data_IF_850363642371
#
_entry.id   IF_850363642371
#
_cell.length_a   1.000
_cell.length_b   1.000
_cell.length_c   1.000
_cell.angle_alpha   90.00
_cell.angle_beta   90.00
_cell.angle_gamma   90.00
#
_symmetry.space_group_name_H-M   'P 1'
#
loop_
_entity.id
_entity.type
_entity.pdbx_description
1 polymer ?
#
# COMPACT_ATOMS: atom_id res chain seq x y z
N UNK A 1 15.81 23.65 -13.80
CA UNK A 1 15.49 22.95 -12.19
C UNK A 1 15.44 21.30 -12.07
N UNK A 2 15.20 20.76 -12.96
CA UNK A 2 14.65 19.35 -12.71
C UNK A 2 15.83 18.17 -13.05
N UNK A 3 16.54 18.93 -13.92
CA UNK A 3 18.33 18.35 -13.75
C UNK A 3 18.86 18.22 -12.60
N UNK A 4 18.91 18.95 -11.77
CA UNK A 4 19.35 19.59 -10.73
C UNK A 4 18.92 18.65 -9.36
N UNK A 5 17.23 18.51 -9.47
CA UNK A 5 16.70 17.86 -9.02
C UNK A 5 17.10 16.32 -9.15
N UNK A 6 16.89 15.77 -10.64
CA UNK A 6 17.57 14.48 -10.67
C UNK A 6 18.90 13.98 -10.01
N UNK A 7 19.66 14.87 -10.20
CA UNK A 7 21.36 14.51 -9.53
C UNK A 7 21.02 14.51 -8.23
N UNK A 8 20.30 15.55 -7.64
CA UNK A 8 20.20 15.52 -5.84
C UNK A 8 19.52 13.59 -5.74
N UNK A 9 18.73 13.41 -6.58
CA UNK A 9 17.84 12.03 -6.25
C UNK A 9 18.89 11.21 -6.50
N UNK A 10 19.52 11.09 -7.56
CA UNK A 10 21.00 10.24 -8.00
C UNK A 10 22.15 10.20 -6.79
N UNK A 11 22.45 11.08 -6.38
CA UNK A 11 23.32 11.39 -4.83
C UNK A 11 22.84 11.02 -4.07
N UNK A 12 21.28 10.90 -3.50
CA UNK A 12 20.62 10.46 -2.42
C UNK A 12 21.03 8.73 -2.51
N UNK A 13 20.73 8.51 -3.65
CA UNK A 13 21.11 6.64 -3.88
C UNK A 13 22.27 6.27 -3.82
N UNK A 14 23.27 7.02 -4.20
CA UNK A 14 24.68 6.69 -3.96
C UNK A 14 25.36 6.53 -2.91
N UNK A 15 24.72 7.65 -1.50
CA UNK A 15 25.18 7.86 -0.35
C UNK A 15 24.80 7.01 0.66
N UNK A 16 23.79 6.04 0.05
CA UNK A 16 22.87 5.09 1.08
C UNK A 16 23.92 3.51 0.90
N UNK A 17 25.46 3.35 0.13
CA UNK A 17 25.78 2.32 -0.57
C UNK A 17 26.57 1.55 0.88
N UNK A 18 27.28 2.13 2.23
CA UNK A 18 28.17 1.96 2.93
C UNK A 18 27.26 1.50 4.33
N UNK A 19 27.12 -0.10 3.97
CA UNK A 19 27.14 -1.13 4.92
C UNK A 19 28.15 -1.85 4.80
N UNK A 20 28.56 -1.43 6.42
CA UNK A 20 29.55 -2.26 7.14
C UNK A 20 28.99 -3.79 7.24
N UNK A 21 30.29 -4.24 6.73
CA UNK A 21 30.34 -5.90 6.56
C UNK A 21 29.77 -6.50 7.80
N UNK A 22 28.89 -6.84 8.13
CA UNK A 22 28.11 -7.83 9.92
C UNK A 22 28.19 -8.91 9.27
N UNK A 23 28.92 -9.59 9.80
CA UNK A 23 28.45 -11.19 9.82
C UNK A 23 27.16 -12.17 10.07
N UNK A 24 26.37 -11.12 10.50
CA UNK A 24 24.96 -11.71 11.22
C UNK A 24 24.23 -10.69 10.93
N UNK A 25 23.04 -11.07 10.15
CA UNK A 25 21.76 -10.76 9.11
C UNK A 25 20.61 -11.22 9.81
N UNK A 26 19.78 -10.47 10.42
CA UNK A 26 18.68 -11.02 10.70
C UNK A 26 17.95 -10.99 8.75
N UNK A 27 17.31 -12.68 8.82
CA UNK A 27 16.60 -12.39 7.11
C UNK A 27 15.20 -12.37 7.29
N UNK A 28 14.41 -12.06 8.15
CA UNK A 28 13.28 -11.38 8.29
C UNK A 28 13.29 -9.91 8.65
N UNK A 29 14.15 -9.15 9.28
CA UNK A 29 14.30 -8.32 9.55
C UNK A 29 14.79 -7.22 9.43
N UNK A 30 15.10 -6.15 9.17
CA UNK A 30 16.01 -5.32 8.26
C UNK A 30 16.49 -4.19 9.31
N UNK A 31 15.77 -3.85 10.66
CA UNK A 31 16.05 -2.88 11.85
C UNK A 31 15.38 -3.55 12.99
N UNK A 32 15.95 -3.83 13.62
CA UNK A 32 15.95 -3.70 15.38
C UNK A 32 14.86 -3.60 15.73
N UNK A 33 13.91 -4.35 15.27
CA UNK A 33 12.16 -3.98 15.41
C UNK A 33 11.79 -5.21 15.14
N UNK A 34 11.05 -6.23 16.13
CA UNK A 34 10.24 -7.63 15.78
C UNK A 34 8.87 -6.99 16.80
N UNK A 35 8.30 -7.10 15.62
CA UNK A 35 6.40 -7.04 16.54
C UNK A 35 5.74 -8.31 16.47
N UNK A 36 5.36 -8.81 17.56
CA UNK A 36 4.85 -10.09 17.56
C UNK A 36 2.82 -9.98 18.17
N UNK A 37 2.41 -10.35 18.87
CA UNK A 37 1.70 -11.16 19.72
C UNK A 37 1.31 -11.65 20.61
N UNK A 38 0.71 -11.19 21.61
CA UNK A 38 1.15 -12.12 22.96
C UNK A 38 0.52 -13.89 22.62
N UNK A 39 1.24 -14.48 23.18
CA UNK A 39 0.94 -16.25 23.32
C UNK A 39 1.01 -16.69 21.68
N UNK A 40 1.69 -15.96 21.42
CA UNK A 40 2.09 -16.96 19.88
C UNK A 40 3.77 -16.60 19.85
N UNK A 41 3.75 -18.12 19.13
CA UNK A 41 5.52 -18.78 18.93
C UNK A 41 5.71 -18.12 17.43
N UNK A 42 6.98 -17.22 17.76
CA UNK A 42 7.22 -16.64 16.65
C UNK A 42 9.00 -16.98 16.36
N UNK A 43 9.11 -17.48 15.01
CA UNK A 43 10.53 -17.72 14.83
C UNK A 43 11.55 -16.90 14.02
N UNK A 44 12.21 -16.23 14.18
CA UNK A 44 13.65 -15.75 13.95
C UNK A 44 14.53 -16.03 13.20
N UNK A 45 14.92 -16.02 12.10
CA UNK A 45 16.13 -16.73 11.51
C UNK A 45 16.88 -15.78 11.05
N UNK A 46 18.07 -16.38 11.70
CA UNK A 46 19.53 -15.19 11.42
C UNK A 46 20.68 -15.63 10.79
N UNK A 47 21.13 -15.21 9.63
CA UNK A 47 21.98 -15.82 8.81
C UNK A 47 22.94 -14.93 9.16
N UNK A 48 23.93 -16.19 9.44
CA UNK A 48 25.59 -15.47 9.68
C UNK A 48 26.40 -16.23 8.11
N UNK A 49 27.35 -14.83 7.82
CA UNK A 49 28.41 -15.31 7.34
C UNK A 49 29.77 -15.71 7.45
N UNK A 50 29.86 -16.01 8.99
CA UNK A 50 31.01 -16.49 9.82
C UNK A 50 31.39 -17.75 9.26
N UNK A 51 32.60 -18.12 8.69
CA UNK A 51 32.97 -19.41 8.41
C UNK A 51 33.51 -20.17 9.44
N UNK A 52 32.66 -20.71 9.96
CA UNK A 52 33.26 -22.16 11.15
C UNK A 52 34.77 -22.35 10.57
N UNK A 53 35.80 -22.48 11.66
CA UNK A 53 37.15 -23.36 11.46
C UNK A 53 36.59 -24.49 11.81
N UNK A 54 35.77 -25.12 12.28
CA UNK A 54 35.33 -26.61 12.94
C UNK A 54 34.15 -26.67 12.75
N UNK A 55 33.37 -27.86 12.44
CA UNK A 55 31.60 -27.75 12.82
C UNK A 55 31.33 -27.44 14.51
N UNK A 56 30.25 -27.23 14.05
CA UNK A 56 29.88 -26.58 15.43
C UNK A 56 30.81 -25.79 16.34
N UNK A 57 32.05 -25.27 15.47
CA UNK A 57 32.12 -24.06 16.67
C UNK A 57 31.90 -22.27 16.94
N UNK A 58 30.38 -22.23 16.20
CA UNK A 58 29.90 -20.97 16.22
C UNK A 58 28.63 -21.75 16.92
N UNK A 59 28.36 -20.25 18.27
CA UNK A 59 26.74 -20.85 18.41
C UNK A 59 26.09 -19.41 18.86
N UNK A 60 24.78 -19.03 18.85
CA UNK A 60 24.14 -17.78 19.06
C UNK A 60 23.87 -18.02 20.63
N UNK A 61 23.79 -16.76 21.07
CA UNK A 61 23.42 -16.23 22.91
C UNK A 61 22.21 -15.46 22.07
N UNK A 62 21.25 -15.80 22.88
CA UNK A 62 20.53 -14.96 23.15
C UNK A 62 19.74 -14.26 24.37
N UNK A 63 19.94 -12.93 24.39
CA UNK A 63 19.85 -12.01 26.09
C UNK A 63 18.39 -11.22 25.95
N UNK A 64 17.62 -11.25 26.56
CA UNK A 64 16.35 -10.80 26.90
C UNK A 64 16.39 -9.59 27.51
N UNK A 65 15.97 -8.82 27.37
CA UNK A 65 15.90 -7.38 28.39
C UNK A 65 14.46 -7.70 29.38
N UNK A 66 13.79 -8.34 29.18
CA UNK A 66 12.62 -8.68 30.06
C UNK A 66 12.12 -10.08 29.84
N UNK A 67 12.11 -11.06 30.69
CA UNK A 67 11.92 -12.35 30.53
C UNK A 67 10.53 -12.68 30.82
N UNK A 68 9.73 -11.66 31.71
CA UNK A 68 8.38 -12.14 31.83
C UNK A 68 7.36 -11.73 30.49
N UNK A 69 7.94 -10.70 29.62
CA UNK A 69 7.63 -10.09 28.10
C UNK A 69 7.85 -11.12 26.94
N UNK A 70 8.85 -11.70 27.25
CA UNK A 70 9.81 -12.99 25.91
C UNK A 70 10.39 -13.65 26.76
N UNK A 71 10.10 -15.58 25.94
CA UNK A 71 11.04 -16.52 26.23
C UNK A 71 11.77 -17.12 25.29
N UNK A 72 12.78 -17.19 25.67
CA UNK A 72 13.50 -17.89 23.92
C UNK A 72 13.32 -19.44 24.41
N UNK A 73 12.55 -19.87 23.58
CA UNK A 73 12.41 -21.83 23.84
C UNK A 73 13.19 -21.92 23.27
N UNK A 74 14.11 -21.97 21.88
CA UNK A 74 15.03 -22.64 21.12
C UNK A 74 16.01 -21.96 20.32
N UNK A 75 16.75 -22.23 20.44
CA UNK A 75 17.70 -22.07 19.21
C UNK A 75 18.65 -23.09 18.54
N UNK A 76 18.20 -23.20 17.27
CA UNK A 76 18.60 -24.21 16.29
C UNK A 76 19.52 -23.72 15.25
N UNK A 77 20.86 -24.70 14.76
CA UNK A 77 21.55 -24.37 13.84
C UNK A 77 21.15 -25.38 12.78
N UNK A 78 21.25 -24.56 11.41
CA UNK A 78 20.95 -25.50 10.27
C UNK A 78 21.88 -24.78 8.94
N UNK A 79 22.80 -25.90 8.44
CA UNK A 79 23.57 -26.17 7.47
C UNK A 79 23.04 -25.80 5.89
N UNK A 80 22.93 -24.65 5.47
CA UNK A 80 23.21 -24.70 4.03
C UNK A 80 23.83 -24.13 3.55
N UNK A 81 23.94 -23.10 2.65
CA UNK A 81 24.52 -22.22 1.35
C UNK A 81 25.01 -21.36 3.01
N UNK A 82 25.03 -20.98 4.01
CA UNK A 82 25.29 -19.94 4.88
C UNK A 82 24.77 -20.85 6.06
N UNK A 83 25.76 -20.61 7.34
CA UNK A 83 24.63 -21.11 8.86
C UNK A 83 23.60 -20.43 9.27
N UNK A 84 22.31 -20.77 9.41
CA UNK A 84 21.20 -20.49 10.01
C UNK A 84 21.24 -20.57 11.05
N UNK A 85 20.72 -19.62 11.81
CA UNK A 85 20.19 -20.17 13.33
C UNK A 85 18.74 -19.27 13.33
N UNK A 86 18.24 -20.23 13.68
CA UNK A 86 16.81 -20.44 13.99
C UNK A 86 16.42 -20.37 15.57
N UNK A 87 16.19 -18.74 15.71
CA UNK A 87 15.46 -18.64 16.97
C UNK A 87 13.92 -18.78 17.51
N UNK A 88 13.60 -19.60 18.02
CA UNK A 88 11.91 -19.49 18.19
C UNK A 88 11.37 -18.90 19.72
N UNK A 89 10.93 -17.95 19.75
CA UNK A 89 10.51 -16.96 20.97
C UNK A 89 8.87 -17.20 20.79
N UNK A 90 8.97 -17.21 22.00
CA UNK A 90 7.45 -16.91 22.98
C UNK A 90 6.96 -15.90 23.80
N UNK A 91 6.21 -15.14 23.55
CA UNK A 91 5.34 -14.20 23.46
C UNK A 91 4.47 -14.12 24.55
N UNK A 92 4.76 -13.68 26.55
CA UNK A 92 3.90 -13.61 26.89
C UNK A 92 2.33 -12.38 27.12
N UNK A 93 3.33 -11.27 27.61
CA UNK A 93 3.19 -9.91 28.07
C UNK A 93 3.40 -8.85 26.75
N UNK A 94 2.05 -8.00 26.84
CA UNK A 94 2.39 -6.51 26.28
C UNK A 94 2.86 -5.63 26.97
N UNK A 95 3.75 -5.05 25.74
CA UNK A 95 5.05 -4.25 25.99
C UNK A 95 5.71 -4.24 24.76
N UNK A 96 7.24 -3.33 25.30
CA UNK A 96 7.89 -3.10 24.58
C UNK A 96 9.80 -3.60 25.36
N UNK A 97 10.31 -4.28 24.60
CA UNK A 97 11.33 -4.86 25.23
C UNK A 97 12.99 -5.48 24.40
N UNK A 98 14.16 -5.04 24.95
CA UNK A 98 14.69 -5.16 23.93
C UNK A 98 15.44 -6.58 23.83
N UNK A 99 16.51 -6.84 22.77
CA UNK A 99 17.12 -8.37 22.76
C UNK A 99 18.36 -7.81 22.30
N UNK A 100 19.02 -8.46 22.77
CA UNK A 100 20.33 -8.48 22.22
C UNK A 100 21.12 -10.48 21.98
N UNK A 101 21.92 -10.13 20.47
CA UNK A 101 22.33 -11.17 19.75
C UNK A 101 23.46 -11.37 20.21
N UNK A 102 23.89 -11.98 20.19
CA UNK A 102 25.63 -12.22 20.10
C UNK A 102 26.16 -13.52 19.34
N UNK A 103 26.73 -13.53 18.78
CA UNK A 103 27.51 -14.80 17.80
C UNK A 103 28.82 -15.21 18.58
N UNK A 104 28.92 -16.21 19.12
CA UNK A 104 30.20 -17.12 19.69
C UNK A 104 30.83 -17.45 19.31
N UNK A 105 32.22 -17.62 19.13
CA UNK A 105 32.93 -18.90 18.37
C UNK A 105 34.00 -19.26 19.50
N UNK A 106 34.09 -20.66 19.42
CA UNK A 106 34.93 -21.36 20.30
C UNK A 106 35.57 -22.36 19.61
N UNK A 107 37.31 -21.26 20.18
CA UNK A 107 37.91 -22.06 19.77
C UNK A 107 38.99 -23.14 20.74
N UNK A 108 39.35 -24.41 21.01
CA UNK A 108 39.48 -24.69 21.94
C UNK A 108 39.33 -24.48 23.34
N UNK A 109 39.53 -24.06 24.29
CA UNK A 109 39.55 -23.23 25.49
C UNK A 109 39.30 -21.95 25.52
N UNK A 110 39.25 -21.46 25.01
CA UNK A 110 38.67 -19.93 24.73
C UNK A 110 37.46 -19.32 23.42
N UNK A 111 36.49 -18.82 24.34
CA UNK A 111 35.12 -18.48 24.18
C UNK A 111 35.54 -16.86 23.61
N UNK A 112 35.15 -16.38 22.46
CA UNK A 112 35.69 -15.01 21.71
C UNK A 112 34.09 -14.97 20.79
N UNK A 113 33.91 -13.61 21.29
CA UNK A 113 32.57 -13.02 21.20
C UNK A 113 33.14 -12.23 19.35
N UNK A 114 32.35 -12.85 18.22
CA UNK A 114 32.43 -12.28 16.87
C UNK A 114 31.82 -11.43 16.75
N UNK A 115 30.51 -11.15 17.26
CA UNK A 115 29.68 -10.08 16.97
C UNK A 115 28.38 -9.82 17.66
N UNK A 116 28.00 -8.59 18.16
CA UNK A 116 26.83 -8.75 18.94
C UNK A 116 25.82 -7.41 18.54
N UNK A 117 24.37 -7.79 18.34
CA UNK A 117 23.60 -7.08 17.67
C UNK A 117 22.89 -6.58 19.10
N UNK A 118 22.79 -5.33 19.21
CA UNK A 118 22.06 -4.45 20.51
C UNK A 118 20.78 -3.96 20.41
N UNK A 119 20.08 -3.90 21.29
CA UNK A 119 18.77 -3.11 21.07
C UNK A 119 17.88 -3.32 20.16
N UNK A 120 17.32 -5.13 19.50
CA UNK A 120 17.04 -5.26 19.05
C UNK A 120 15.34 -5.21 19.89
N UNK A 121 14.50 -4.09 19.46
CA UNK A 121 13.16 -3.69 19.69
C UNK A 121 12.51 -4.72 19.24
N UNK A 122 11.61 -4.98 20.26
CA UNK A 122 10.51 -6.57 20.18
C UNK A 122 9.34 -5.88 21.08
N UNK A 123 8.27 -5.54 20.45
CA UNK A 123 6.88 -5.13 20.36
C UNK A 123 6.14 -5.96 20.43
N UNK A 124 5.37 -6.46 21.93
CA UNK A 124 4.50 -7.50 21.87
C UNK A 124 3.72 -6.47 21.69
N UNK A 125 2.16 -6.85 20.93
CA UNK A 125 1.33 -5.90 20.98
C UNK A 125 0.28 -7.06 21.99
N UNK A 126 -0.73 -6.94 22.19
CA UNK A 126 -2.04 -7.97 23.24
C UNK A 126 -2.60 -8.53 21.93
N UNK A 127 -2.94 -9.53 21.75
CA UNK A 127 -3.80 -10.51 20.99
C UNK A 127 -5.44 -10.28 21.50
N UNK A 128 -5.98 -9.57 20.78
CA UNK A 128 -7.62 -9.48 21.55
C UNK A 128 -8.10 -10.50 21.41
N UNK A 129 -8.81 -11.47 22.25
CA UNK A 129 -9.45 -12.62 21.74
C UNK A 129 -10.19 -12.85 20.85
N UNK A 130 -9.49 -13.79 20.05
CA UNK A 130 -9.79 -14.26 18.86
C UNK A 130 -11.46 -13.79 17.98
N UNK A 131 -11.99 -13.53 18.90
CA UNK A 131 -13.49 -13.35 18.74
C UNK A 131 -14.06 -11.80 17.54
N UNK A 132 -13.01 -10.81 17.68
CA UNK A 132 -13.69 -9.41 17.22
C UNK A 132 -12.64 -9.56 16.11
N UNK A 133 -11.71 -10.10 15.91
CA UNK A 133 -11.00 -9.80 14.29
C UNK A 133 -11.53 -11.23 13.50
N UNK A 134 -11.88 -12.46 13.89
CA UNK A 134 -12.31 -13.48 13.12
C UNK A 134 -13.47 -13.15 12.97
N UNK A 135 -14.36 -12.39 14.35
CA UNK A 135 -15.73 -12.62 13.93
C UNK A 135 -16.03 -11.38 12.94
N UNK A 136 -15.38 -9.97 12.79
CA UNK A 136 -15.52 -9.31 11.87
C UNK A 136 -14.98 -9.75 10.40
N UNK A 137 -13.62 -11.01 10.37
CA UNK A 137 -13.51 -11.25 9.39
C UNK A 137 -14.45 -12.47 8.87
N UNK A 138 -14.79 -13.66 9.26
CA UNK A 138 -16.32 -14.42 8.73
C UNK A 138 -17.18 -13.43 8.98
N UNK A 139 -18.25 -12.74 9.06
CA UNK A 139 -18.61 -12.07 9.39
C UNK A 139 -18.96 -11.46 7.65
N UNK A 140 -17.58 -11.09 6.99
CA UNK A 140 -17.76 -10.56 6.01
C UNK A 140 -17.18 -11.02 4.72
N UNK A 141 -17.06 -12.68 4.11
CA UNK A 141 -17.32 -13.76 3.62
C UNK A 141 -19.18 -13.86 2.81
N UNK A 142 -19.57 -13.94 3.68
CA UNK A 142 -21.00 -13.74 3.25
C UNK A 142 -21.74 -12.22 2.46
N UNK A 143 -21.30 -10.68 3.10
CA UNK A 143 -21.28 -10.12 2.64
C UNK A 143 -20.51 -9.85 1.11
N UNK A 144 -19.20 -10.44 1.37
CA UNK A 144 -18.35 -10.42 -0.08
C UNK A 144 -18.93 -11.15 -0.89
N UNK A 145 -19.34 -12.26 -0.96
CA UNK A 145 -20.14 -12.82 -1.69
C UNK A 145 -21.45 -12.32 -2.17
N UNK A 146 -21.98 -11.77 -1.33
CA UNK A 146 -23.39 -10.84 -1.98
C UNK A 146 -23.02 -9.48 -2.90
N UNK A 147 -21.93 -9.12 -2.44
CA UNK A 147 -21.53 -7.83 -3.25
C UNK A 147 -20.40 -8.19 -4.05
N UNK A 148 -19.83 -9.27 -4.51
CA UNK A 148 -18.95 -9.52 -5.59
C UNK A 148 -19.71 -9.45 -6.70
N UNK A 149 -20.92 -9.79 -7.87
CA UNK A 149 -21.82 -9.42 -8.43
C UNK A 149 -21.91 -8.70 -8.86
N UNK A 150 -22.29 -7.40 -7.52
CA UNK A 150 -22.69 -6.27 -7.57
C UNK A 150 -21.23 -5.48 -8.09
N UNK A 151 -20.35 -5.51 -7.57
CA UNK A 151 -18.75 -5.42 -8.05
C UNK A 151 -18.78 -5.69 -9.85
N UNK A 152 -18.82 -6.47 -9.90
CA UNK A 152 -18.60 -7.10 -11.49
C UNK A 152 -19.50 -6.74 -12.34
N UNK A 153 -20.51 -6.47 -11.83
CA UNK A 153 -21.90 -5.42 -12.83
C UNK A 153 -21.32 -3.67 -13.41
N UNK A 154 -20.67 -3.27 -11.83
CA UNK A 154 -20.29 -2.84 -12.22
C UNK A 154 -19.21 -1.92 -12.82
N UNK A 155 -17.57 -2.92 -12.81
CA UNK A 155 -17.35 -2.77 -13.59
C UNK A 155 -17.47 -3.04 -15.28
N UNK A 156 -18.36 -3.95 -15.01
CA UNK A 156 -19.21 -4.33 -17.18
C UNK A 156 -19.64 -3.00 -17.23
N UNK A 157 -20.25 -2.10 -16.56
CA UNK A 157 -20.72 -0.84 -16.65
C UNK A 157 -20.23 0.15 -16.81
N UNK A 158 -18.97 -0.02 -16.37
CA UNK A 158 -17.73 1.05 -16.44
C UNK A 158 -17.09 1.08 -17.39
N UNK A 159 -17.03 -0.25 -18.10
CA UNK A 159 -16.44 -0.77 -19.87
C UNK A 159 -17.48 -0.52 -20.94
N UNK A 160 -18.73 -0.28 -20.39
CA UNK A 160 -19.60 0.05 -21.31
C UNK A 160 -19.38 2.10 -21.38
N UNK A 161 -19.25 2.31 -20.42
CA UNK A 161 -19.00 3.88 -21.12
C UNK A 161 -17.74 4.30 -21.72
N UNK A 162 -17.18 3.43 -22.17
CA UNK A 162 -15.90 3.83 -22.71
C UNK A 162 -16.04 3.73 -24.10
N UNK A 163 -15.62 4.52 -24.88
CA UNK A 163 -15.95 4.67 -26.31
C UNK A 163 -14.88 4.33 -27.00
N UNK A 164 -14.29 3.64 -28.09
CA UNK A 164 -13.26 3.34 -28.49
C UNK A 164 -12.85 4.35 -28.96
N UNK A 165 -13.40 5.77 -29.79
CA UNK A 165 -13.10 7.16 -30.28
C UNK A 165 -12.31 7.72 -29.07
N UNK A 166 -12.33 7.03 -27.61
CA UNK A 166 -11.90 8.04 -27.00
C UNK A 166 -10.55 7.67 -26.69
N UNK A 167 -9.86 6.39 -27.22
CA UNK A 167 -9.04 5.64 -26.99
C UNK A 167 -8.26 6.39 -28.11
N UNK A 168 -8.33 7.05 -29.64
CA UNK A 168 -7.73 7.56 -30.57
C UNK A 168 -7.60 9.28 -29.67
N UNK A 169 -8.47 9.71 -29.35
CA UNK A 169 -8.22 11.05 -28.69
C UNK A 169 -7.32 11.00 -27.78
N UNK A 170 -7.23 9.75 -26.84
CA UNK A 170 -5.90 9.92 -26.23
C UNK A 170 -4.59 9.73 -26.84
N UNK A 171 -4.40 8.84 -27.99
CA UNK A 171 -3.40 8.42 -29.17
C UNK A 171 -2.53 9.93 -29.37
N UNK A 172 -4.00 10.58 -29.64
CA UNK A 172 -3.25 12.23 -30.21
C UNK A 172 -2.59 13.15 -28.86
N UNK A 173 -3.52 13.28 -28.20
CA UNK A 173 -2.76 13.90 -26.71
C UNK A 173 -2.69 12.89 -25.46
N UNK A 174 -1.58 11.98 -25.44
CA UNK A 174 -1.11 10.96 -24.51
C UNK A 174 -0.85 12.03 -22.77
N UNK A 175 -0.26 13.14 -23.18
CA UNK A 175 0.25 13.72 -21.98
C UNK A 175 -0.68 13.66 -20.67
N UNK A 176 -1.99 13.58 -20.51
CA UNK A 176 -2.53 13.62 -19.63
C UNK A 176 -2.29 12.45 -18.70
N UNK A 177 -2.56 11.75 -19.51
CA UNK A 177 -2.05 10.00 -19.18
C UNK A 177 -0.91 9.34 -18.90
N UNK A 178 0.01 10.09 -19.30
CA UNK A 178 1.77 9.84 -19.08
C UNK A 178 2.17 10.65 -17.65
N UNK A 179 1.53 12.14 -17.72
CA UNK A 179 1.54 12.15 -16.12
C UNK A 179 1.09 11.21 -15.20
N UNK A 180 -0.04 11.28 -15.30
CA UNK A 180 -0.63 10.06 -14.45
C UNK A 180 0.33 8.67 -14.23
N UNK A 181 0.18 8.15 -15.24
CA UNK A 181 1.36 7.01 -14.90
C UNK A 181 2.35 6.52 -14.52
N UNK A 182 3.06 8.02 -14.61
CA UNK A 182 4.32 8.45 -14.55
C UNK A 182 4.72 8.68 -12.68
N UNK A 183 3.18 9.43 -12.47
CA UNK A 183 2.84 9.62 -10.69
C UNK A 183 2.50 8.51 -10.14
N UNK A 184 2.26 7.59 -10.85
CA UNK A 184 1.27 6.55 -9.66
C UNK A 184 2.31 5.29 -10.25
N UNK A 185 2.88 4.65 -11.07
CA UNK A 185 3.82 3.66 -10.80
C UNK A 185 5.40 4.05 -11.01
N UNK A 186 5.76 5.45 -10.86
CA UNK A 186 7.17 5.18 -10.54
C UNK A 186 7.30 6.05 -9.51
N UNK A 187 6.49 7.52 -9.22
CA UNK A 187 6.53 8.47 -8.10
C UNK A 187 5.77 7.82 -6.99
N UNK A 188 5.18 7.45 -7.07
CA UNK A 188 4.34 7.15 -5.46
C UNK A 188 4.95 6.36 -5.20
N UNK A 189 5.14 4.81 -5.73
CA UNK A 189 6.11 3.84 -4.91
C UNK A 189 7.06 4.07 -4.48
N UNK A 190 7.97 5.44 -4.87
CA UNK A 190 9.10 5.78 -3.95
C UNK A 190 9.00 6.12 -3.37
N UNK A 191 7.90 7.25 -3.33
CA UNK A 191 7.57 8.00 -2.35
C UNK A 191 7.02 7.39 -0.84
N UNK A 192 6.27 6.38 -1.07
CA UNK A 192 5.80 5.11 -0.15
C UNK A 192 7.26 4.31 0.39
N UNK A 193 8.15 4.04 -0.19
CA UNK A 193 9.14 3.36 0.13
C UNK A 193 10.05 4.00 1.08
N UNK A 194 10.08 5.72 0.75
CA UNK A 194 11.70 5.96 0.94
C UNK A 194 11.12 6.60 2.14
N UNK A 195 9.13 7.19 2.44
CA UNK A 195 8.58 7.70 3.99
C UNK A 195 8.23 6.46 4.68
N UNK A 196 8.13 5.37 4.22
CA UNK A 196 8.17 3.91 4.97
C UNK A 196 9.70 3.35 5.69
N UNK A 197 11.02 4.06 5.04
CA UNK A 197 12.31 4.15 5.67
C UNK A 197 12.20 5.17 6.80
N UNK A 198 12.17 6.24 5.91
CA UNK A 198 12.03 7.81 7.18
C UNK A 198 11.69 7.23 8.58
N UNK A 199 10.25 6.50 8.24
CA UNK A 199 9.37 6.64 9.61
C UNK A 199 9.89 5.39 10.39
N UNK A 200 10.52 4.25 9.65
CA UNK A 200 11.02 2.97 10.12
C UNK A 200 10.33 2.15 10.77
N UNK A 201 9.14 2.14 9.71
CA UNK A 201 7.96 0.94 9.30
C UNK A 201 8.74 -0.16 9.62
N UNK A 202 7.80 -0.92 10.41
CA UNK A 202 8.45 -2.52 10.21
C UNK A 202 7.73 -3.07 8.74
N UNK A 203 9.01 -4.48 8.27
CA UNK A 203 8.63 -4.29 7.41
C UNK A 203 7.27 -4.97 6.72
N UNK A 204 6.10 -5.87 6.67
CA UNK A 204 5.25 -6.07 6.82
C UNK A 204 4.06 -4.65 6.36
N UNK A 205 4.51 -3.49 7.39
CA UNK A 205 3.78 -2.38 6.95
C UNK A 205 4.29 -1.12 6.02
N UNK A 206 5.39 -1.45 6.05
CA UNK A 206 7.06 -0.84 4.89
C UNK A 206 6.13 -1.07 3.20
N UNK A 207 5.99 -2.35 3.05
CA UNK A 207 5.74 -3.43 1.88
C UNK A 207 3.84 -3.05 1.78
N UNK A 208 3.25 -3.21 2.92
CA UNK A 208 1.88 -2.63 2.77
C UNK A 208 1.41 -1.30 2.12
N UNK A 209 2.19 -0.21 3.12
CA UNK A 209 2.32 1.20 1.89
C UNK A 209 2.63 1.11 0.50
N UNK A 210 4.05 0.64 0.48
CA UNK A 210 4.67 0.42 -1.27
C UNK A 210 3.43 -0.14 -2.04
N UNK A 211 2.99 -1.41 -1.61
CA UNK A 211 1.72 -2.34 -2.88
C UNK A 211 0.65 -1.12 -2.41
N UNK A 212 0.28 -0.87 -1.63
CA UNK A 212 -1.19 0.46 -1.61
C UNK A 212 -0.83 1.59 -2.89
N UNK A 213 0.79 1.94 -3.06
CA UNK A 213 1.35 2.93 -3.84
C UNK A 213 1.63 2.26 -5.14
N UNK A 214 1.42 1.43 -5.57
CA UNK A 214 1.94 0.42 -6.71
C UNK A 214 0.51 -0.34 -7.31
N UNK A 215 -0.55 0.37 -6.62
CA UNK A 215 -1.74 0.45 -7.45
C UNK A 215 -2.53 1.47 -8.23
N UNK A 216 -3.51 0.84 -9.32
CA UNK A 216 -3.63 1.53 -10.04
C UNK A 216 -4.98 2.53 -9.70
N UNK A 217 -5.35 3.62 -10.69
CA UNK A 217 -6.50 4.54 -9.82
C UNK A 217 -7.58 3.57 -9.59
N UNK A 218 -8.16 4.40 -8.33
CA UNK A 218 -9.31 3.56 -7.96
C UNK A 218 -10.43 4.00 -8.84
N UNK A 219 -11.69 3.25 -8.98
CA UNK A 219 -13.08 3.48 -8.91
C UNK A 219 -13.75 4.79 -8.22
N UNK A 220 -13.47 5.08 -7.11
CA UNK A 220 -13.55 6.48 -6.42
C UNK A 220 -13.32 7.16 -7.53
N UNK A 221 -11.96 7.20 -7.97
CA UNK A 221 -11.73 8.47 -8.43
C UNK A 221 -12.69 9.33 -9.87
N UNK A 222 -13.26 8.20 -10.72
CA UNK A 222 -14.38 8.87 -11.54
C UNK A 222 -15.27 9.57 -10.92
N UNK A 223 -15.97 9.21 -9.26
CA UNK A 223 -17.13 10.10 -8.89
C UNK A 223 -16.76 11.30 -8.37
N UNK A 224 -15.42 11.30 -7.26
CA UNK A 224 -14.66 12.25 -7.32
C UNK A 224 -14.33 13.43 -8.51
N UNK A 225 -14.22 13.07 -10.09
CA UNK A 225 -13.80 13.81 -10.86
C UNK A 225 -15.01 14.20 -11.35
N UNK A 226 -15.94 13.64 -11.15
CA UNK A 226 -17.60 13.71 -11.38
C UNK A 226 -18.07 15.15 -10.61
N UNK A 227 -18.07 14.98 -8.92
CA UNK A 227 -18.54 16.00 -8.28
C UNK A 227 -17.51 17.36 -7.99
N UNK A 228 -16.29 16.89 -8.70
CA UNK A 228 -15.31 18.22 -8.63
C UNK A 228 -15.45 18.40 -9.98
N UNK A 229 -16.03 18.66 -10.83
CA UNK A 229 -16.36 19.69 -12.31
C UNK A 229 -14.68 19.15 -13.19
N UNK A 230 -14.66 17.85 -13.08
CA UNK A 230 -13.24 17.04 -13.31
C UNK A 230 -13.45 16.65 -14.92
N UNK A 231 -12.56 16.22 -16.02
CA UNK A 231 -12.99 15.33 -17.11
C UNK A 231 -13.12 14.17 -16.92
N UNK A 232 -14.46 13.85 -16.75
CA UNK A 232 -14.94 12.66 -16.78
C UNK A 232 -14.43 11.36 -17.57
N UNK A 233 -14.78 11.77 -18.63
CA UNK A 233 -13.80 10.88 -20.29
C UNK A 233 -12.38 10.42 -19.48
N UNK A 234 -11.58 11.44 -19.23
CA UNK A 234 -10.22 11.27 -18.78
C UNK A 234 -9.76 10.61 -18.20
N UNK A 235 -10.90 10.89 -16.89
CA UNK A 235 -10.66 9.95 -15.66
C UNK A 235 -11.15 8.43 -16.02
N UNK A 236 -11.90 7.83 -16.90
CA UNK A 236 -12.53 6.44 -16.87
C UNK A 236 -11.18 6.05 -17.43
N UNK A 237 -10.78 7.08 -18.80
CA UNK A 237 -9.23 6.19 -19.51
C UNK A 237 -8.20 6.33 -18.36
N UNK A 238 -8.12 7.19 -17.67
CA UNK A 238 -6.60 6.70 -17.01
C UNK A 238 -7.23 5.91 -16.12
N UNK A 239 -8.18 5.44 -15.25
CA UNK A 239 -8.47 4.04 -14.84
C UNK A 239 -8.14 3.08 -15.36
N UNK A 240 -8.87 2.90 -16.72
CA UNK A 240 -8.63 1.55 -17.72
C UNK A 240 -7.22 1.51 -17.71
N UNK A 241 -6.78 2.63 -18.40
CA UNK A 241 -5.14 2.54 -18.74
C UNK A 241 -3.85 2.12 -17.58
N UNK A 242 -4.54 2.51 -16.85
CA UNK A 242 -3.45 2.48 -15.45
C UNK A 242 -3.76 0.58 -14.89
N UNK A 243 -5.03 0.70 -14.69
CA UNK A 243 -5.69 -0.70 -14.38
C UNK A 243 -4.50 -1.97 -15.60
N UNK A 244 -4.71 -1.46 -16.70
CA UNK A 244 -4.08 -2.44 -17.62
C UNK A 244 -2.43 -2.30 -17.41
N UNK A 245 -2.33 -1.63 -17.28
CA UNK A 245 -0.87 -1.57 -16.96
C UNK A 245 -0.07 -1.99 -15.74
N UNK A 246 -1.24 -1.73 -14.75
CA UNK A 246 -0.45 -2.15 -13.61
C UNK A 246 -0.73 -3.85 -13.40
N UNK A 247 -0.88 -5.01 -14.55
CA UNK A 247 -0.63 -6.29 -14.83
C UNK A 247 1.09 -6.38 -14.96
N UNK A 248 1.93 -5.25 -15.40
CA UNK A 248 2.70 -5.28 -15.52
C UNK A 248 3.91 -4.48 -14.15
N UNK A 249 3.15 -3.58 -13.92
CA UNK A 249 4.20 -2.79 -13.44
C UNK A 249 4.01 -3.00 -11.48
N UNK A 250 2.60 -3.62 -11.17
CA UNK A 250 2.41 -3.98 -9.95
C UNK A 250 3.75 -4.83 -9.75
N UNK A 251 3.78 -6.48 -10.39
CA UNK A 251 4.24 -7.40 -10.39
C UNK A 251 5.81 -6.74 -10.10
N UNK A 252 6.44 -5.58 -11.17
CA UNK A 252 7.64 -5.15 -11.35
C UNK A 252 8.29 -4.63 -10.07
N UNK A 253 7.11 -3.54 -9.62
CA UNK A 253 7.27 -2.71 -8.60
C UNK A 253 7.42 -3.59 -7.22
N UNK A 254 6.64 -4.89 -6.79
CA UNK A 254 6.45 -5.62 -6.01
C UNK A 254 7.91 -6.41 -5.85
N UNK A 255 8.20 -6.60 -6.88
CA UNK A 255 9.70 -7.53 -7.23
C UNK A 255 10.98 -6.42 -6.72
N UNK A 256 10.77 -5.03 -7.21
CA UNK A 256 11.97 -4.42 -6.78
C UNK A 256 11.98 -4.21 -5.69
N UNK A 257 10.41 -3.36 -5.00
CA UNK A 257 10.68 -2.71 -3.64
C UNK A 257 10.37 -3.82 -2.41
N UNK A 258 10.08 -5.30 -2.60
CA UNK A 258 10.52 -6.29 -1.74
C UNK A 258 12.30 -6.81 -1.54
N UNK A 259 12.84 -6.32 -2.98
CA UNK A 259 14.35 -6.63 -2.57
C UNK A 259 14.58 -5.20 -1.94
N UNK A 260 14.44 -4.20 -2.40
CA UNK A 260 14.75 -2.99 -1.83
C UNK A 260 14.36 -3.07 -0.46
N UNK A 261 13.28 -3.36 0.37
CA UNK A 261 12.90 -3.74 1.71
C UNK A 261 13.83 -5.10 2.46
N UNK A 262 14.57 -5.72 1.92
CA UNK A 262 14.86 -6.85 2.18
C UNK A 262 13.99 -8.60 2.52
N UNK A 263 13.46 -7.82 1.48
CA UNK A 263 12.48 -9.36 2.16
C UNK A 263 12.28 -10.39 1.28
N UNK A 264 13.59 -10.57 0.50
CA UNK A 264 14.33 -11.22 -0.64
C UNK A 264 14.49 -13.16 -0.07
N UNK A 265 14.22 -13.36 0.81
CA UNK A 265 14.41 -14.80 1.29
C UNK A 265 13.71 -15.32 2.24
N UNK A 266 12.61 -14.72 2.27
CA UNK A 266 11.60 -15.27 3.08
C UNK A 266 9.80 -15.10 1.91
N UNK A 267 9.73 -14.14 1.31
CA UNK A 267 9.13 -13.85 0.31
C UNK A 267 8.63 -14.13 -1.09
N UNK A 268 8.32 -14.93 -1.55
CA UNK A 268 7.55 -15.62 -2.34
C UNK A 268 6.22 -14.34 -2.76
N UNK A 269 6.69 -13.46 -3.69
CA UNK A 269 5.80 -12.74 -4.38
C UNK A 269 5.15 -13.73 -5.28
N UNK A 270 3.40 -13.43 -4.96
CA UNK A 270 2.61 -14.89 -5.72
C UNK A 270 2.00 -13.62 -7.33
N UNK A 271 3.35 -13.33 -7.63
CA UNK A 271 2.86 -12.80 -9.48
C UNK A 271 1.90 -13.45 -10.17
N UNK A 272 1.38 -14.50 -9.88
CA UNK A 272 0.31 -15.03 -10.35
C UNK A 272 -1.18 -14.79 -9.47
N UNK A 273 -1.19 -14.35 -8.32
CA UNK A 273 -2.27 -13.91 -7.74
C UNK A 273 -2.04 -12.35 -8.02
N UNK A 274 -1.40 -11.49 -8.23
CA UNK A 274 -1.62 -10.36 -8.20
C UNK A 274 -2.42 -10.30 -9.75
N UNK A 275 -1.81 -11.25 -10.90
CA UNK A 275 -2.20 -11.06 -12.06
C UNK A 275 -3.43 -10.94 -12.46
N UNK A 276 -4.38 -12.64 -11.24
CA UNK A 276 -5.22 -13.21 -11.58
C UNK A 276 -6.30 -12.30 -10.62
N UNK A 277 -6.08 -11.39 -9.88
CA UNK A 277 -6.60 -10.37 -9.35
C UNK A 277 -6.65 -8.85 -9.91
N UNK A 278 -6.02 -8.87 -10.77
CA UNK A 278 -6.02 -7.28 -11.99
C UNK A 278 -6.91 -7.96 -13.14
N UNK A 279 -6.72 -9.25 -13.37
CA UNK A 279 -8.07 -9.74 -14.67
C UNK A 279 -9.26 -9.81 -14.21
N UNK A 280 -9.27 -10.07 -12.41
CA UNK A 280 -10.52 -10.26 -11.85
C UNK A 280 -11.45 -8.67 -12.47
N UNK A 281 -10.67 -7.69 -12.27
CA UNK A 281 -11.17 -6.38 -12.94
C UNK A 281 -11.38 -5.69 -14.23
N UNK A 282 -10.41 -6.46 -14.93
CA UNK A 282 -10.31 -6.17 -16.21
C UNK A 282 -10.85 -7.00 -17.21
N UNK A 283 -11.48 -8.19 -17.23
CA UNK A 283 -11.90 -8.73 -17.78
C UNK A 283 -14.00 -8.71 -17.63
N UNK A 284 -14.71 -8.12 -16.55
CA UNK A 284 -15.49 -7.33 -16.71
C UNK A 284 -15.91 -6.07 -17.16
N UNK A 285 -14.96 -5.20 -17.44
CA UNK A 285 -14.23 -4.08 -17.99
C UNK A 285 -14.57 -4.17 -19.59
N UNK A 286 -13.90 -5.08 -19.40
CA UNK A 286 -13.48 -5.67 -21.23
C UNK A 286 -14.30 -5.93 -22.27
N UNK A 287 -15.36 -6.71 -20.80
CA UNK A 287 -16.85 -7.40 -21.28
C UNK A 287 -18.00 -6.35 -21.92
N UNK A 288 -17.53 -5.35 -20.85
CA UNK A 288 -18.82 -3.96 -20.58
C UNK A 288 -18.51 -3.05 -22.06
N UNK A 289 -17.25 -3.29 -22.83
CA UNK A 289 -16.55 -2.35 -24.23
C UNK A 289 -17.15 -3.44 -24.99
N UNK A 290 -16.95 -4.62 -24.98
CA UNK A 290 -18.00 -5.60 -26.27
C UNK A 290 -19.15 -5.45 -26.11
N UNK A 291 -19.74 -5.66 -24.97
CA UNK A 291 -21.53 -5.22 -24.94
C UNK A 291 -21.89 -3.91 -25.65
N UNK A 292 -20.76 -2.19 -25.04
CA UNK A 292 -21.21 -1.72 -25.93
C UNK A 292 -21.16 -1.56 -27.27
N UNK A 293 -19.99 -2.52 -27.89
CA UNK A 293 -20.15 -2.48 -29.19
C UNK A 293 -21.27 -3.57 -30.37
N UNK A 294 -21.73 -4.42 -29.52
CA UNK A 294 -22.30 -5.38 -29.67
C UNK A 294 -23.75 -5.15 -29.89
N UNK A 295 -24.20 -5.03 -28.71
CA UNK A 295 -25.65 -4.67 -28.23
C UNK A 295 -25.56 -3.50 -27.48
N UNK A 296 -25.59 -2.12 -28.11
CA UNK A 296 -25.65 -1.09 -27.31
C UNK A 296 -27.25 -0.39 -26.57
N UNK A 297 -28.02 -1.18 -26.95
CA UNK A 297 -29.54 -0.97 -26.35
C UNK A 297 -28.93 -1.62 -24.77
N UNK A 298 -28.45 -2.86 -24.72
CA UNK A 298 -27.83 -3.08 -23.35
C UNK A 298 -26.95 -2.34 -22.42
N UNK A 299 -26.31 -1.61 -23.77
CA UNK A 299 -24.77 -1.19 -22.67
C UNK A 299 -25.70 0.02 -22.13
N UNK A 300 -27.07 0.69 -23.31
CA UNK A 300 -27.20 1.96 -22.52
C UNK A 300 -28.20 1.75 -21.04
N UNK A 301 -28.74 0.52 -20.96
CA UNK A 301 -29.21 -0.13 -19.67
C UNK A 301 -28.01 -0.05 -18.43
N UNK A 302 -27.02 -0.49 -18.72
CA UNK A 302 -25.70 -0.58 -17.94
C UNK A 302 -24.85 0.56 -17.44
N UNK A 303 -25.15 1.71 -18.65
CA UNK A 303 -24.63 3.12 -18.53
C UNK A 303 -25.67 3.61 -17.34
N UNK A 304 -26.77 3.58 -17.16
CA UNK A 304 -28.06 4.02 -16.29
C UNK A 304 -27.62 3.66 -14.80
N UNK A 305 -27.42 2.63 -14.49
CA UNK A 305 -27.40 1.76 -13.12
C UNK A 305 -26.18 2.14 -12.90
N UNK A 306 -24.64 2.38 -13.72
CA UNK A 306 -23.36 2.95 -12.90
C UNK A 306 -23.64 3.78 -11.83
N UNK A 307 -24.27 4.71 -12.13
CA UNK A 307 -24.24 6.16 -10.90
C UNK A 307 -24.80 5.67 -9.87
N UNK A 308 -25.86 5.05 -9.99
CA UNK A 308 -26.51 4.18 -8.17
C UNK A 308 -25.86 3.06 -7.56
N UNK A 309 -24.92 2.45 -8.35
CA UNK A 309 -23.93 1.19 -8.35
C UNK A 309 -22.76 1.76 -7.49
N UNK A 310 -22.47 2.49 -8.38
CA UNK A 310 -21.30 3.00 -7.78
C UNK A 310 -21.25 3.59 -6.80
N UNK A 311 -22.42 4.32 -6.43
CA UNK A 311 -22.88 5.30 -4.99
C UNK A 311 -23.26 4.17 -3.91
N UNK A 312 -23.75 2.87 -4.00
CA UNK A 312 -23.99 2.12 -3.50
C UNK A 312 -22.91 1.27 -2.51
N UNK A 313 -22.06 0.91 -3.78
CA UNK A 313 -20.82 0.54 -3.76
C UNK A 313 -19.83 1.11 -2.69
N UNK A 314 -19.64 3.04 -2.80
CA UNK A 314 -18.95 3.47 -2.28
C UNK A 314 -19.74 3.57 -0.37
N UNK A 315 -20.87 3.51 -0.49
CA UNK A 315 -21.67 3.51 0.92
C UNK A 315 -21.33 2.22 1.70
N UNK A 316 -20.91 1.25 0.63
CA UNK A 316 -20.85 -0.04 1.45
C UNK A 316 -19.09 -0.37 1.90
N UNK A 317 -18.34 0.54 1.26
CA UNK A 317 -16.79 0.86 1.26
C UNK A 317 -17.10 1.87 2.18
N UNK A 318 -17.32 2.86 2.72
CA UNK A 318 -17.62 3.81 3.26
C UNK A 318 -17.72 3.05 5.22
N UNK A 319 -19.13 1.98 4.77
CA UNK A 319 -19.22 1.08 5.89
C UNK A 319 -18.29 -0.11 6.70
N UNK A 320 -17.76 -0.83 5.64
CA UNK A 320 -17.15 -1.95 5.62
C UNK A 320 -15.43 -0.60 6.50
N UNK A 321 -15.16 0.06 5.60
CA UNK A 321 -13.75 0.89 6.29
C UNK A 321 -13.96 1.73 7.35
N UNK A 322 -15.25 1.70 8.13
CA UNK A 322 -15.74 2.31 9.28
C UNK A 322 -15.86 1.46 9.86
N UNK A 323 -16.48 0.14 9.53
CA UNK A 323 -16.61 -1.46 11.04
C UNK A 323 -14.87 -1.51 11.35
N UNK A 324 -14.28 -1.70 9.88
CA UNK A 324 -12.92 -2.29 10.27
C UNK A 324 -12.07 -1.28 10.55
N UNK A 325 -12.01 -0.36 10.56
CA UNK A 325 -11.04 0.94 10.47
C UNK A 325 -11.00 1.54 12.19
N UNK A 326 -12.27 1.28 12.77
CA UNK A 326 -11.85 1.48 14.12
C UNK A 326 -11.66 -0.03 14.59
N UNK A 327 -11.32 -0.76 14.64
CA UNK A 327 -10.59 -1.90 15.41
C UNK A 327 -8.91 -1.86 14.80
N UNK A 328 -8.57 -1.27 13.68
CA UNK A 328 -7.41 -1.13 12.84
C UNK A 328 -6.74 -0.02 13.58
N UNK A 329 -7.68 0.99 13.78
CA UNK A 329 -7.29 2.76 13.98
C UNK A 329 -6.36 2.73 15.78
N UNK A 330 -7.32 1.14 16.57
CA UNK A 330 -6.52 0.80 17.65
C UNK A 330 -5.38 -0.08 17.74
N UNK A 331 -5.21 -0.12 16.27
CA UNK A 331 -3.68 -1.09 16.48
C UNK A 331 -2.84 -0.11 15.28
N UNK A 332 -3.37 0.98 14.83
CA UNK A 332 -2.72 1.47 14.13
C UNK A 332 -1.53 1.91 14.78
N UNK A 333 -0.31 2.55 14.25
CA UNK A 333 0.90 3.73 15.23
C UNK A 333 0.67 4.62 14.71
N UNK A 334 1.16 5.73 15.17
CA UNK A 334 1.09 7.72 14.96
C UNK A 334 1.80 7.54 13.39
N UNK A 335 3.12 7.05 13.38
CA UNK A 335 3.61 6.63 12.02
C UNK A 335 3.13 5.92 10.56
N UNK A 336 1.96 5.29 10.81
CA UNK A 336 0.93 4.35 9.57
C UNK A 336 0.01 5.13 9.88
N UNK A 337 -0.60 6.35 10.37
CA UNK A 337 -1.55 6.99 10.53
C UNK A 337 -1.11 8.35 9.62
N UNK A 338 -0.21 8.57 9.97
CA UNK A 338 0.79 9.71 9.35
C UNK A 338 1.14 9.53 7.60
N UNK A 339 1.28 8.05 7.62
CA UNK A 339 1.35 8.08 5.38
C UNK A 339 0.36 7.45 5.29
N UNK A 340 -0.71 7.20 6.21
CA UNK A 340 -2.17 7.12 5.62
C UNK A 340 -2.54 8.63 4.98
N UNK A 341 -2.27 9.42 5.62
CA UNK A 341 -2.65 11.09 4.86
C UNK A 341 -1.85 11.11 4.23
N UNK A 342 -0.38 11.43 4.16
CA UNK A 342 0.57 11.71 3.57
C UNK A 342 0.68 11.41 2.03
N UNK A 343 0.58 9.54 1.63
CA UNK A 343 0.08 9.23 0.35
C UNK A 343 -0.79 9.53 -0.31
N UNK A 344 -2.15 10.07 -0.34
CA UNK A 344 -3.04 10.60 -1.11
C UNK A 344 -2.78 11.98 -1.10
N UNK A 345 -2.16 12.76 -0.34
CA UNK A 345 -2.26 14.03 -0.42
C UNK A 345 -1.11 14.45 -1.52
N UNK A 346 0.36 13.40 -1.38
CA UNK A 346 1.24 13.50 -2.23
C UNK A 346 0.94 13.40 -3.83
N UNK A 347 0.21 12.10 -4.09
CA UNK A 347 -0.04 11.81 -5.09
C UNK A 347 -1.71 13.24 -5.50
N UNK A 348 -2.68 13.36 -4.83
CA UNK A 348 -3.13 14.87 -5.28
C UNK A 348 -2.35 16.01 -5.73
N UNK A 349 -1.45 16.06 -5.05
CA UNK A 349 0.00 17.34 -5.19
C UNK A 349 0.73 17.18 -6.72
N UNK A 350 1.31 16.04 -6.58
CA UNK A 350 2.60 15.55 -7.57
C UNK A 350 1.60 15.82 -9.07
N UNK A 351 -0.09 14.98 -8.72
CA UNK A 351 -0.64 14.67 -9.82
C UNK A 351 -1.35 16.46 -11.08
N UNK A 352 -1.63 17.24 -9.47
CA UNK A 352 -2.08 18.54 -10.15
C UNK A 352 -0.71 19.49 -10.36
N UNK A 353 0.17 19.15 -9.56
CA UNK A 353 1.58 19.74 -10.17
C UNK A 353 1.87 19.47 -11.29
N UNK A 354 1.79 18.31 -11.93
CA UNK A 354 3.00 17.80 -13.09
C UNK A 354 1.71 18.54 -13.42
N UNK A 355 0.19 18.01 -14.14
CA UNK A 355 -1.01 19.14 -15.31
C UNK A 355 -0.81 20.07 -15.06
N UNK A 356 -0.27 20.89 -14.16
CA UNK A 356 -0.19 22.66 -14.44
C UNK A 356 0.64 23.43 -14.74
N UNK A 357 1.70 22.08 -14.29
CA UNK A 357 3.29 22.87 -15.01
C UNK A 357 3.34 22.53 -16.58
N UNK A 358 2.63 21.72 -17.12
CA UNK A 358 2.57 21.02 -18.48
C UNK A 358 1.05 22.15 -19.29
N UNK A 359 0.90 23.01 -18.17
CA UNK A 359 -0.20 24.23 -18.82
C UNK A 359 -1.61 23.41 -19.42
N UNK A 360 -1.82 22.51 -18.64
CA UNK A 360 -2.91 21.34 -19.05
C UNK A 360 -4.54 22.38 -18.40
N UNK A 361 -5.77 21.95 -18.89
CA UNK A 361 -6.78 22.65 -18.77
C UNK A 361 -6.83 22.35 -17.22
N UNK A 362 -7.58 23.31 -16.36
CA UNK A 362 -8.45 23.11 -15.55
C UNK A 362 -9.36 21.44 -14.81
N UNK A 363 -9.88 21.57 -15.93
CA UNK A 363 -10.40 20.21 -15.53
C UNK A 363 -9.47 19.05 -15.22
N UNK A 364 -8.96 18.89 -16.61
CA UNK A 364 -7.69 18.15 -16.66
C UNK A 364 -6.70 17.81 -15.54
N UNK A 365 -6.33 18.90 -14.86
CA UNK A 365 -5.41 19.03 -13.82
C UNK A 365 -5.97 18.29 -12.72
N UNK A 366 -6.94 18.78 -12.47
CA UNK A 366 -8.13 18.22 -11.23
C UNK A 366 -8.21 16.57 -10.92
N UNK A 367 -8.65 16.14 -12.98
CA UNK A 367 -8.33 14.44 -13.10
C UNK A 367 -7.24 13.84 -12.86
N UNK A 368 -6.41 14.05 -13.36
CA UNK A 368 -4.80 13.97 -13.19
C UNK A 368 -4.79 13.90 -11.75
N UNK A 369 -4.59 14.36 -10.84
CA UNK A 369 -4.67 14.97 -9.26
C UNK A 369 -5.52 13.55 -9.01
N UNK A 370 -6.84 13.91 -8.78
CA UNK A 370 -7.77 12.85 -8.64
C UNK A 370 -7.08 11.27 -8.52
N UNK A 371 -7.07 11.11 -9.91
CA UNK A 371 -6.56 9.84 -10.37
C UNK A 371 -5.21 8.89 -10.07
N UNK A 372 -4.13 10.02 -9.54
CA UNK A 372 -3.19 10.20 -8.82
C UNK A 372 -3.02 9.69 -7.55
N UNK A 373 -4.32 10.58 -6.72
CA UNK A 373 -3.86 10.36 -5.21
C UNK A 373 -5.32 9.26 -5.18
N UNK A 374 -5.67 9.16 -5.24
CA UNK A 374 -7.10 8.10 -5.68
C UNK A 374 -6.75 6.50 -5.75
N UNK A 375 -5.89 5.91 -5.06
CA UNK A 375 -5.47 5.09 -5.28
C UNK A 375 -6.74 4.05 -4.96
N UNK A 376 -6.52 2.33 -5.66
CA UNK A 376 -7.06 1.07 -5.59
C UNK A 376 -6.73 0.48 -4.22
N UNK A 377 -6.84 0.84 -3.09
CA UNK A 377 -6.50 0.54 -1.66
C UNK A 377 -7.05 -1.08 -1.44
N UNK A 378 -8.35 -0.84 -2.07
CA UNK A 378 -8.97 -2.20 -1.82
C UNK A 378 -8.08 -3.72 -2.21
N UNK A 379 -7.76 -3.56 -4.01
CA UNK A 379 -6.97 -4.18 -4.71
C UNK A 379 -5.62 -4.37 -4.00
N UNK A 380 -5.27 -3.57 -3.54
CA UNK A 380 -3.78 -3.81 -2.61
C UNK A 380 -4.31 -4.42 -1.31
N UNK A 381 -5.10 -4.34 -0.37
CA UNK A 381 -5.57 -5.50 0.21
C UNK A 381 -6.05 -6.83 -0.11
N UNK A 382 -6.88 -6.79 -1.06
CA UNK A 382 -6.85 -8.40 -1.86
C UNK A 382 -5.35 -9.15 -2.13
N UNK A 383 -4.30 -8.10 -2.63
CA UNK A 383 -3.34 -8.92 -3.43
C UNK A 383 -2.45 -9.22 -1.81
N UNK A 384 -2.20 -7.91 -1.06
CA UNK A 384 -1.44 -8.18 0.64
C UNK A 384 -2.03 -9.72 0.84
N UNK A 385 -3.73 -9.71 1.11
CA UNK A 385 -4.11 -10.74 2.25
C UNK A 385 -4.21 -12.30 1.28
N UNK A 386 -4.13 -11.85 -0.24
CA UNK A 386 -3.85 -13.08 -1.15
C UNK A 386 -2.76 -13.54 -1.29
N UNK A 387 -1.35 -12.65 -0.87
CA UNK A 387 -0.25 -13.11 -0.78
C UNK A 387 0.66 -13.55 0.21
N UNK A 388 0.25 -13.05 1.25
CA UNK A 388 1.26 -13.20 2.55
C UNK A 388 0.49 -14.39 3.55
N UNK A 389 1.54 -14.82 4.35
CA UNK A 389 0.89 -15.51 5.39
C UNK A 389 -0.23 -14.77 6.34
N UNK A 390 -1.08 -15.09 7.18
CA UNK A 390 -1.84 -14.30 7.70
C UNK A 390 -1.84 -13.36 8.60
N UNK A 391 -0.60 -13.46 9.79
CA UNK A 391 0.02 -12.43 10.59
C UNK A 391 0.67 -11.66 9.76
N UNK A 392 1.41 -11.71 8.77
CA UNK A 392 2.00 -10.91 7.72
C UNK A 392 1.06 -10.11 7.17
N UNK A 393 -0.15 -10.32 6.79
CA UNK A 393 -0.92 -9.68 5.84
C UNK A 393 -1.93 -9.18 6.73
N UNK A 394 -2.16 -9.46 8.08
CA UNK A 394 -2.48 -8.47 8.76
C UNK A 394 -2.52 -7.34 9.47
N UNK A 395 -0.87 -7.16 9.44
CA UNK A 395 -0.05 -6.03 9.51
C UNK A 395 0.44 -5.21 8.23
N UNK A 396 0.37 -5.96 6.94
CA UNK A 396 0.39 -5.22 6.24
C UNK A 396 -0.70 -4.68 5.24
N UNK A 397 -1.81 -4.84 5.87
CA UNK A 397 -3.37 -4.39 5.43
C UNK A 397 -3.31 -3.34 5.98
N UNK A 398 -2.83 -3.00 7.33
CA UNK A 398 -3.06 -1.81 7.66
C UNK A 398 -3.15 -0.17 6.77
N UNK A 399 -1.84 -0.45 6.33
CA UNK A 399 -1.15 0.18 5.00
C UNK A 399 -2.78 0.53 3.85
N UNK A 400 -3.68 -0.04 3.23
CA UNK A 400 -4.01 -0.04 2.49
C UNK A 400 -5.61 0.69 3.08
N UNK A 401 -5.81 0.09 4.31
CA UNK A 401 -7.01 0.45 5.16
C UNK A 401 -6.87 1.92 5.72
N UNK A 402 -5.73 2.43 6.22
CA UNK A 402 -5.42 3.77 6.39
C UNK A 402 -5.60 4.35 5.38
N UNK A 403 -4.71 4.46 3.84
CA UNK A 403 -4.84 5.13 2.67
C UNK A 403 -5.89 5.39 2.09
N UNK A 404 -7.38 4.38 2.61
CA UNK A 404 -8.55 4.04 1.99
C UNK A 404 -9.33 5.15 2.55
N UNK A 405 -8.96 5.55 4.20
CA UNK A 405 -10.20 6.14 5.18
C UNK A 405 -9.82 7.18 4.78
N UNK A 406 -8.43 7.69 4.65
CA UNK A 406 -7.56 9.15 4.60
C UNK A 406 -7.57 9.71 3.38
N UNK A 407 -7.43 8.79 2.55
CA UNK A 407 -7.91 9.20 1.27
C UNK A 407 -9.35 9.73 0.79
N UNK A 408 -10.56 9.01 1.31
CA UNK A 408 -12.01 9.46 1.60
C UNK A 408 -12.08 10.92 2.04
N UNK A 409 -11.81 10.98 3.53
CA UNK A 409 -11.73 12.00 4.14
C UNK A 409 -11.13 13.28 3.24
N UNK A 410 -10.09 13.41 2.54
CA UNK A 410 -9.41 14.32 1.98
C UNK A 410 -10.08 14.73 0.86
N UNK A 411 -10.81 13.87 0.19
CA UNK A 411 -11.41 14.17 -0.86
C UNK A 411 -12.88 14.64 -0.61
N UNK A 412 -13.75 13.96 0.33
CA UNK A 412 -14.53 15.10 1.09
C UNK A 412 -14.62 16.18 1.32
N UNK A 413 -13.56 16.66 2.29
CA UNK A 413 -12.82 17.75 2.70
C UNK A 413 -12.96 19.04 1.46
N UNK A 414 -11.81 18.46 0.57
CA UNK A 414 -11.80 19.33 -0.73
C UNK A 414 -12.59 19.82 -1.79
N UNK A 415 -14.18 18.29 -1.62
CA UNK A 415 -15.61 18.28 -2.03
C UNK A 415 -15.95 19.74 -1.53
N UNK A 416 -16.00 19.76 -0.06
CA UNK A 416 -17.38 20.65 0.93
C UNK A 416 -16.25 22.05 0.71
N UNK A 417 -15.06 21.81 0.75
CA UNK A 417 -14.35 23.73 0.40
C UNK A 417 -14.66 23.97 -0.57
N UNK A 418 -14.75 23.25 -2.18
CA UNK A 418 -15.06 23.53 -2.73
C UNK A 418 -16.19 24.03 -3.39
N UNK A 419 -17.38 23.38 -2.68
CA UNK A 419 -19.15 23.30 -2.60
C UNK A 419 -18.88 25.11 -1.54
N UNK A 420 -18.04 24.86 -0.80
CA UNK A 420 -18.90 26.20 0.48
C UNK A 420 -17.82 27.61 -0.57
N UNK A 421 -16.62 27.77 -1.08
CA UNK A 421 -16.22 28.84 -2.39
C UNK A 421 -17.42 28.70 -2.96
N UNK A 422 -17.81 28.04 -3.47
CA UNK A 422 -18.99 28.35 -4.96
C UNK A 422 -20.14 28.85 -4.12
N UNK A 423 -20.58 28.59 -2.90
CA UNK A 423 -21.73 28.95 -2.31
C UNK A 423 -21.70 30.81 -1.89
N UNK A 424 -20.09 30.81 -1.54
CA UNK A 424 -19.43 31.87 -1.01
C UNK A 424 -19.70 32.91 -2.30
N UNK A 425 -19.00 32.47 -3.32
CA UNK A 425 -18.18 33.14 -4.58
C UNK A 425 -20.41 33.93 -4.83
N UNK A 426 -20.94 32.67 -4.85
CA UNK A 426 -22.60 33.26 -5.51
C UNK A 426 -22.99 34.61 -4.67
N UNK A 427 -22.95 33.93 -3.29
CA UNK A 427 -23.90 35.51 -2.39
C UNK A 427 -22.89 36.58 -2.18
N UNK A 428 -21.72 36.50 -2.94
CA UNK A 428 -21.03 38.35 -3.01
C UNK A 428 -20.98 38.19 -4.53
N UNK A 429 -21.68 37.94 -5.22
CA UNK A 429 -21.83 38.19 -6.61
C UNK A 429 -23.34 38.47 -7.03
N UNK A 430 -23.77 38.13 -6.05
CA UNK A 430 -25.26 38.60 -6.04
C UNK A 430 -25.83 39.96 -5.39
N UNK A 431 -24.90 40.06 -3.79
CA UNK A 431 -24.58 41.41 -2.83
C UNK A 431 -24.09 42.55 -4.19
N UNK A 432 -23.10 42.46 -5.43
CA UNK A 432 -22.44 43.43 -5.69
C UNK A 432 -23.31 43.66 -7.18
N UNK A 433 -24.73 42.82 -7.27
CA UNK A 433 -25.67 43.25 -8.56
C UNK A 433 -26.94 43.81 -7.43
N UNK A 434 -26.98 43.75 -6.43
CA UNK A 434 -27.65 44.51 -5.46
C UNK A 434 -27.38 45.42 -5.03
N UNK A 435 -26.31 45.86 -4.95
CA UNK A 435 -25.80 47.19 -4.45
C UNK A 435 -24.63 47.85 -5.68
N UNK A 436 -25.17 48.12 -7.14
CA UNK A 436 -24.16 48.95 -8.02
C UNK A 436 -23.95 50.63 -8.00
N UNK A 437 -23.90 50.49 -6.32
CA UNK A 437 -22.92 51.83 -6.39
C UNK A 437 -22.37 51.72 -5.01
N UNK A 438 -21.36 51.18 -4.78
CA UNK A 438 -19.76 51.52 -3.96
C UNK A 438 -19.12 51.07 -4.88
#
# INVERSE_FOLDING_TARGET
MIRKLFIVLLLSFVMLGEARKSFLRFLDIERTEIMSFTKTEETVVIRSSYRDKQPDSSYLLVQLGDPKMLQVVNVTKTFSDATNFIVKLVTEEEGETNLTVQLWASEGRQERLIEEIKDVRVKVIKQRPDSLFQASMHMDTNILVLILPVILLNKCAFGCKIELQVFQTVWQRPLPVILGTVTQFFLMPFCGFLLSRILALPQAQAFGFVMTCTCPGGGGGYLFALLLEGDITLAILMTCTSTALALVMMPANSYLYSRMLGLSGTFHIPVSKIISTLLFILVPISAGIIIKHRVPEKAHVLERIIRPLSFILMSVGIYLTFRMGFVFLSMASLEVLLLGVLVPALGLLFGYSFARISRLPLPVCKTVAIESGVLNSFLALAVIQLSLSQDRADLASLAPLTVAMCSGCEMLLILLFCKAKKSCGLTTEDRRKRNPLI
#
